data_IF_044147829886
#
_entry.id   IF_044147829886
#
_cell.length_a   1.000
_cell.length_b   1.000
_cell.length_c   1.000
_cell.angle_alpha   90.00
_cell.angle_beta   90.00
_cell.angle_gamma   90.00
#
_symmetry.space_group_name_H-M   'P 1'
#
loop_
_entity.id
_entity.type
_entity.pdbx_description
1 polymer ?
#
# COMPACT_ATOMS: atom_id res chain seq x y z
N UNK A 1 -23.34 4.76 -10.18
CA UNK A 1 -23.68 4.07 -10.96
C UNK A 1 -23.35 3.41 -11.89
N UNK A 2 -23.08 4.31 -13.69
CA UNK A 2 -21.85 3.61 -14.70
C UNK A 2 -20.93 3.16 -14.13
N UNK A 3 -20.04 3.96 -13.35
CA UNK A 3 -18.48 3.56 -13.12
C UNK A 3 -18.95 1.94 -12.18
N UNK A 4 -20.03 1.63 -11.80
CA UNK A 4 -19.86 0.28 -10.71
C UNK A 4 -20.29 -0.81 -12.14
N UNK A 5 -20.87 -0.37 -13.00
CA UNK A 5 -21.51 -1.56 -13.84
C UNK A 5 -20.07 -1.87 -15.13
N UNK A 6 -19.29 -0.79 -15.19
CA UNK A 6 -18.26 -0.71 -16.39
C UNK A 6 -17.19 -1.52 -15.00
N UNK A 7 -16.85 -1.68 -14.01
CA UNK A 7 -16.28 -1.91 -13.02
C UNK A 7 -16.25 -3.94 -13.26
N UNK A 8 -17.83 -4.05 -12.99
CA UNK A 8 -18.38 -5.28 -12.84
C UNK A 8 -18.41 -5.71 -14.32
N UNK A 9 -18.59 -5.09 -15.07
CA UNK A 9 -18.19 -5.72 -16.72
C UNK A 9 -16.80 -6.49 -17.20
N UNK A 10 -15.78 -5.12 -16.76
CA UNK A 10 -14.87 -5.44 -17.10
C UNK A 10 -13.98 -6.89 -16.33
N UNK A 11 -14.76 -6.76 -14.69
CA UNK A 11 -14.09 -7.80 -13.83
C UNK A 11 -14.43 -8.86 -14.62
N UNK A 12 -16.18 -9.47 -14.68
CA UNK A 12 -16.58 -10.35 -15.53
C UNK A 12 -15.94 -10.80 -16.82
N UNK A 13 -15.53 -9.89 -17.51
CA UNK A 13 -14.77 -10.36 -19.08
C UNK A 13 -13.06 -10.61 -18.42
N UNK A 14 -12.45 -9.81 -17.77
CA UNK A 14 -11.80 -10.45 -17.07
C UNK A 14 -11.26 -11.93 -16.73
N UNK A 15 -12.70 -12.10 -15.95
CA UNK A 15 -12.50 -13.73 -15.37
C UNK A 15 -13.08 -14.77 -16.60
N UNK A 16 -13.33 -14.06 -17.29
CA UNK A 16 -13.44 -14.91 -18.21
C UNK A 16 -12.80 -15.16 -19.35
N UNK A 17 -11.63 -14.56 -19.43
CA UNK A 17 -10.46 -14.47 -20.16
C UNK A 17 -9.70 -15.17 -19.36
N UNK A 18 -9.44 -15.11 -18.36
CA UNK A 18 -8.82 -16.10 -17.21
C UNK A 18 -8.77 -17.73 -17.59
N UNK A 19 -8.48 -18.35 -18.35
CA UNK A 19 -7.65 -19.61 -18.27
C UNK A 19 -7.32 -19.86 -17.71
N UNK A 20 -7.94 -20.00 -16.27
CA UNK A 20 -7.58 -20.40 -15.00
C UNK A 20 -8.43 -21.12 -14.22
N UNK A 21 -8.41 -21.65 -13.65
CA UNK A 21 -9.24 -22.11 -11.92
C UNK A 21 -8.99 -21.11 -11.36
N UNK A 22 -9.91 -20.17 -10.30
CA UNK A 22 -9.12 -19.91 -8.93
C UNK A 22 -9.29 -20.43 -7.85
N UNK A 23 -8.16 -21.05 -7.41
CA UNK A 23 -8.57 -22.07 -6.33
C UNK A 23 -9.17 -21.34 -5.27
N UNK A 24 -9.74 -22.10 -4.01
CA UNK A 24 -10.03 -21.38 -2.91
C UNK A 24 -9.32 -21.03 -2.10
N UNK A 25 -7.69 -21.57 -2.20
CA UNK A 25 -7.20 -21.58 -1.19
C UNK A 25 -5.96 -20.10 -1.65
N UNK A 26 -6.22 -19.52 -2.77
CA UNK A 26 -5.86 -18.41 -3.34
C UNK A 26 -6.50 -17.29 -3.27
N UNK A 27 -8.14 -17.20 -3.22
CA UNK A 27 -9.05 -16.53 -2.46
C UNK A 27 -8.92 -16.44 -0.99
N UNK A 28 -8.44 -16.98 -0.29
CA UNK A 28 -8.20 -17.20 1.24
C UNK A 28 -7.20 -16.09 1.35
N UNK A 29 -5.53 -16.65 1.34
CA UNK A 29 -4.55 -15.82 0.88
C UNK A 29 -4.66 -14.71 0.27
N UNK A 30 -5.23 -13.94 -0.56
CA UNK A 30 -5.41 -12.91 -1.17
C UNK A 30 -5.98 -12.01 -0.16
N UNK A 31 -7.45 -12.45 0.81
CA UNK A 31 -8.39 -11.50 1.33
C UNK A 31 -7.25 -11.65 2.76
N UNK A 32 -6.20 -12.52 3.15
CA UNK A 32 -5.26 -12.19 3.86
C UNK A 32 -4.67 -11.09 4.04
N UNK A 33 -3.74 -10.85 2.95
CA UNK A 33 -2.78 -10.12 2.46
C UNK A 33 -4.03 -8.75 2.09
N UNK A 34 -5.11 -8.91 1.42
CA UNK A 34 -5.33 -7.50 1.76
C UNK A 34 -6.12 -6.79 3.27
N UNK A 35 -6.22 -7.50 4.23
CA UNK A 35 -6.06 -7.35 5.43
C UNK A 35 -4.34 -7.06 6.14
N UNK A 36 -3.53 -7.27 5.50
CA UNK A 36 -2.38 -6.57 6.25
C UNK A 36 -1.91 -5.34 5.30
N UNK A 37 -2.79 -4.95 3.77
CA UNK A 37 -2.72 -4.16 3.31
C UNK A 37 -3.59 -2.90 3.67
N UNK A 38 -4.79 -3.15 4.16
CA UNK A 38 -5.61 -2.21 5.03
C UNK A 38 -4.89 -2.13 6.11
N UNK A 39 -4.24 -2.92 6.64
CA UNK A 39 -3.51 -2.34 7.95
C UNK A 39 -2.44 -1.62 7.87
N UNK A 40 -1.50 -1.72 7.03
CA UNK A 40 -0.31 -1.13 6.49
C UNK A 40 -0.82 0.66 5.93
N UNK A 41 -2.05 0.87 5.04
CA UNK A 41 -2.45 2.15 4.87
C UNK A 41 -3.23 2.68 6.21
N UNK A 42 -3.91 2.49 7.14
CA UNK A 42 -4.95 2.62 8.29
C UNK A 42 -3.72 3.20 8.75
N UNK A 43 -2.29 2.21 9.26
CA UNK A 43 -1.22 2.82 10.57
C UNK A 43 -0.43 3.90 9.81
N UNK A 44 -0.51 3.61 8.86
CA UNK A 44 0.48 5.07 7.73
C UNK A 44 -0.20 6.57 7.94
N UNK A 45 -1.93 6.71 7.65
CA UNK A 45 -2.46 7.02 8.03
C UNK A 45 -2.87 8.37 9.30
N UNK A 46 -2.86 6.57 11.00
CA UNK A 46 -2.96 7.43 11.76
C UNK A 46 -1.56 8.43 11.82
N UNK A 47 -0.50 7.56 11.91
CA UNK A 47 1.16 8.04 11.92
C UNK A 47 1.11 9.83 11.60
N UNK A 48 0.36 10.17 9.81
CA UNK A 48 0.55 11.01 9.43
C UNK A 48 -0.57 12.28 10.13
N UNK A 49 -1.59 11.63 10.59
CA UNK A 49 -2.64 12.44 11.57
C UNK A 49 -2.03 12.71 12.59
N UNK A 50 -1.49 11.93 13.26
CA UNK A 50 -0.82 12.25 14.73
C UNK A 50 0.16 13.55 14.28
N UNK A 51 1.00 13.83 13.31
CA UNK A 51 2.17 14.15 13.10
C UNK A 51 1.46 15.84 13.11
N UNK A 52 0.14 15.51 12.63
CA UNK A 52 -0.57 16.71 12.51
C UNK A 52 -0.71 17.77 14.09
N UNK A 53 -0.18 17.45 14.80
CA UNK A 53 -0.36 17.80 16.21
C UNK A 53 0.55 19.37 16.49
N UNK A 54 1.79 18.78 15.31
CA UNK A 54 3.29 19.86 15.36
C UNK A 54 3.35 20.49 14.48
N UNK A 55 2.36 20.53 13.12
CA UNK A 55 1.87 21.38 12.32
C UNK A 55 1.22 22.37 12.62
N UNK A 56 1.75 23.71 12.32
CA UNK A 56 0.90 24.68 12.12
C UNK A 56 -0.09 24.98 10.98
N UNK A 57 0.10 23.88 9.77
CA UNK A 57 -0.66 24.02 9.24
C UNK A 57 -0.75 22.65 8.26
N UNK A 58 -1.67 22.05 8.50
CA UNK A 58 -1.78 20.59 7.58
C UNK A 58 -1.89 20.07 6.37
N UNK A 59 -1.89 21.15 5.48
CA UNK A 59 -2.41 21.08 4.05
C UNK A 59 -1.23 20.27 3.03
N UNK A 60 -0.06 20.23 3.30
CA UNK A 60 1.19 19.31 2.97
C UNK A 60 1.07 17.71 3.47
N UNK A 61 0.64 17.73 4.86
CA UNK A 61 -0.18 16.34 5.44
C UNK A 61 -0.98 15.79 4.63
N UNK A 62 -2.05 16.40 4.13
CA UNK A 62 -3.16 16.22 2.92
C UNK A 62 -2.52 16.09 1.81
N UNK A 63 -1.76 16.77 1.54
CA UNK A 63 -1.34 16.51 0.06
C UNK A 63 -0.12 15.31 0.05
N UNK A 64 0.48 15.01 0.72
CA UNK A 64 1.49 13.72 0.85
C UNK A 64 0.23 12.34 0.71
N UNK A 65 -0.58 12.30 1.85
CA UNK A 65 -1.34 11.41 2.03
C UNK A 65 -2.48 11.15 0.54
N UNK A 66 -2.78 12.03 -0.50
CA UNK A 66 -3.28 11.97 -1.35
C UNK A 66 -2.31 11.43 -2.40
N UNK A 67 -1.23 11.79 -2.48
CA UNK A 67 -0.11 11.35 -3.53
C UNK A 67 -0.03 10.07 -3.55
N UNK A 68 0.48 9.28 -1.78
CA UNK A 68 0.74 7.91 -1.54
C UNK A 68 -0.55 7.13 -2.16
N UNK A 69 -1.72 8.36 -2.22
CA UNK A 69 -2.98 6.66 -2.65
C UNK A 69 -3.07 7.02 -4.01
N UNK A 70 -2.25 7.90 -4.70
CA UNK A 70 -2.89 8.10 -6.19
C UNK A 70 -1.26 7.03 -6.41
N UNK A 71 -0.44 7.06 -5.85
CA UNK A 71 1.07 5.70 -6.50
C UNK A 71 0.34 4.41 -6.42
N UNK A 72 -0.40 4.51 -4.78
CA UNK A 72 -0.62 2.86 -5.01
C UNK A 72 -1.72 2.71 -5.77
N UNK A 73 -2.30 2.81 -6.26
CA UNK A 73 -3.00 2.10 -7.44
C UNK A 73 -2.24 1.89 -8.84
N UNK A 74 -1.09 1.83 -8.43
CA UNK A 74 -0.38 1.23 -10.15
C UNK A 74 0.72 0.37 -9.67
N UNK A 75 0.47 -1.35 -9.72
CA UNK A 75 1.28 -2.23 -9.05
C UNK A 75 2.73 -1.63 -9.62
N UNK A 76 3.95 -2.27 -8.98
CA UNK A 76 5.12 -2.04 -8.90
C UNK A 76 5.60 -2.21 -10.24
N UNK A 77 5.04 -2.67 -11.10
CA UNK A 77 6.03 -3.36 -12.04
C UNK A 77 5.79 -2.15 -13.39
N UNK A 78 5.21 -1.37 -13.40
CA UNK A 78 5.18 0.20 -13.73
C UNK A 78 5.91 0.91 -13.71
N UNK A 79 6.74 0.66 -12.57
CA UNK A 79 7.92 1.60 -11.94
C UNK A 79 9.12 0.65 -12.64
N UNK A 80 9.54 0.13 -13.37
CA UNK A 80 10.22 -0.71 -13.93
C UNK A 80 11.06 0.03 -14.80
N UNK A 81 12.04 0.00 -14.99
CA UNK A 81 12.69 1.01 -15.99
C UNK A 81 12.95 0.37 -17.31
N UNK A 82 13.22 0.96 -18.45
CA UNK A 82 12.80 0.34 -19.90
C UNK A 82 13.98 -0.14 -20.04
N UNK A 83 15.32 0.66 -20.05
CA UNK A 83 16.70 0.86 -20.06
C UNK A 83 17.49 0.49 -19.26
N UNK A 84 17.95 -1.06 -19.22
CA UNK A 84 19.23 -1.77 -18.07
C UNK A 84 20.03 -0.50 -18.25
N UNK A 85 20.65 -0.07 -19.16
CA UNK A 85 22.09 0.78 -18.80
C UNK A 85 22.22 1.82 -18.57
N UNK A 86 20.84 2.72 -17.76
CA UNK A 86 20.15 3.80 -17.58
C UNK A 86 19.82 3.75 -16.55
N UNK A 87 19.99 4.66 -15.65
CA UNK A 87 19.14 4.70 -14.12
C UNK A 87 17.91 5.55 -14.21
N UNK A 88 16.74 5.03 -14.72
CA UNK A 88 15.73 6.17 -14.76
C UNK A 88 14.66 6.78 -13.34
N UNK A 89 14.17 8.01 -13.28
CA UNK A 89 13.33 8.26 -12.21
C UNK A 89 12.33 7.20 -11.82
N UNK A 90 11.68 6.76 -12.66
CA UNK A 90 10.93 5.31 -12.18
C UNK A 90 11.36 4.38 -11.31
N UNK A 91 12.64 4.17 -11.76
CA UNK A 91 13.36 3.12 -10.63
C UNK A 91 13.86 3.63 -9.25
N UNK A 92 13.49 4.60 -9.44
CA UNK A 92 13.97 5.49 -8.17
C UNK A 92 12.78 5.49 -7.33
N UNK A 93 11.67 5.58 -7.77
CA UNK A 93 10.37 5.14 -7.30
C UNK A 93 9.87 4.32 -6.70
N UNK A 94 10.13 3.53 -7.73
CA UNK A 94 10.13 2.02 -7.34
C UNK A 94 10.38 1.39 -6.08
N UNK A 95 12.25 1.70 -5.91
CA UNK A 95 12.80 1.28 -5.08
C UNK A 95 12.05 2.32 -3.29
N UNK A 96 12.76 3.49 -3.56
CA UNK A 96 11.48 4.04 -2.85
C UNK A 96 10.17 3.62 -1.82
N UNK A 97 9.73 3.32 -2.69
CA UNK A 97 8.22 2.61 -3.00
C UNK A 97 8.29 1.66 -2.52
N UNK A 98 8.93 0.56 -2.33
CA UNK A 98 8.72 -0.76 -2.56
C UNK A 98 9.98 -1.04 -0.85
N UNK A 99 11.02 -0.02 -0.61
CA UNK A 99 11.56 -0.19 0.32
C UNK A 99 11.86 0.65 1.60
N UNK A 100 11.48 1.93 1.21
CA UNK A 100 11.68 2.96 2.35
C UNK A 100 10.15 3.13 3.18
N UNK A 101 9.22 3.83 1.83
CA UNK A 101 7.87 3.14 2.08
C UNK A 101 7.22 2.35 1.43
N UNK A 102 6.78 0.90 1.87
CA UNK A 102 6.60 0.04 1.05
C UNK A 102 5.18 -0.47 0.19
N UNK A 103 4.43 1.14 -0.09
CA UNK A 103 3.07 0.85 -0.40
C UNK A 103 2.97 0.10 -1.94
N UNK A 104 4.18 -0.04 -2.71
CA UNK A 104 3.92 -0.87 -3.90
C UNK A 104 4.23 -2.40 -4.22
N UNK A 105 4.69 -2.80 -2.72
CA UNK A 105 5.20 -4.50 -2.69
C UNK A 105 3.58 -4.45 -1.89
N UNK A 106 2.71 -3.32 -0.96
CA UNK A 106 1.68 -3.81 -0.36
C UNK A 106 0.26 -4.16 -0.96
N UNK A 107 0.51 -3.21 -2.68
CA UNK A 107 -0.65 -3.15 -3.36
C UNK A 107 -0.50 -4.41 -4.36
N UNK A 108 0.95 -4.95 -4.41
CA UNK A 108 0.95 -5.59 -5.35
C UNK A 108 0.48 -7.23 -5.21
N UNK A 109 1.30 -7.37 -4.27
CA UNK A 109 1.54 -8.75 -3.60
C UNK A 109 -0.09 -10.02 -3.30
N UNK A 110 -1.15 -8.54 -3.11
CA UNK A 110 -2.50 -9.35 -3.07
C UNK A 110 -2.91 -9.81 -4.09
N UNK A 111 -2.51 -8.50 -5.36
CA UNK A 111 -3.01 -8.90 -7.01
C UNK A 111 -2.05 -10.24 -7.51
N UNK A 112 -0.86 -10.22 -7.61
CA UNK A 112 0.13 -10.93 -7.49
C UNK A 112 -0.30 -12.71 -6.85
N UNK A 113 -0.92 -12.92 -6.25
CA UNK A 113 -1.55 -13.91 -5.02
C UNK A 113 -2.96 -14.65 -6.28
N UNK A 114 -3.99 -13.79 -6.18
CA UNK A 114 -4.64 -14.53 -7.57
C UNK A 114 -4.61 -14.66 -8.56
N UNK A 115 -3.70 -14.00 -9.11
CA UNK A 115 -3.23 -14.38 -10.43
C UNK A 115 -2.39 -15.53 -10.70
N UNK A 116 -1.87 -15.96 -9.45
CA UNK A 116 -0.66 -16.87 -9.65
C UNK A 116 0.50 -16.56 -9.90
N UNK A 117 0.53 -15.25 -10.03
CA UNK A 117 1.70 -14.71 -10.84
C UNK A 117 2.59 -13.43 -9.30
N UNK A 118 2.83 -14.33 -8.04
CA UNK A 118 3.19 -14.63 -6.51
C UNK A 118 4.78 -14.30 -7.22
N UNK A 119 5.39 -13.41 -6.86
CA UNK A 119 7.06 -13.55 -7.18
C UNK A 119 7.62 -14.35 -5.93
N UNK A 120 8.83 -14.21 -6.04
CA UNK A 120 9.66 -14.43 -4.37
C UNK A 120 9.07 -14.21 -3.15
N UNK A 121 8.79 -15.29 -2.26
CA UNK A 121 8.11 -15.14 -1.15
C UNK A 121 8.33 -14.66 -0.20
N UNK A 122 10.19 -13.89 -0.49
CA UNK A 122 10.73 -12.72 -0.12
C UNK A 122 9.59 -11.58 0.19
N UNK A 123 9.24 -11.26 -1.00
CA UNK A 123 8.11 -9.99 -1.14
C UNK A 123 7.02 -9.99 -0.35
N UNK A 124 6.92 -11.16 0.26
CA UNK A 124 5.02 -11.21 0.76
C UNK A 124 5.73 -11.13 2.76
N UNK A 125 7.21 -11.66 2.65
CA UNK A 125 7.82 -11.52 4.01
C UNK A 125 7.88 -10.00 4.22
N UNK A 126 8.45 -9.19 3.48
CA UNK A 126 9.22 -7.52 3.56
C UNK A 126 7.70 -6.85 3.65
N UNK A 127 6.11 -7.40 2.99
CA UNK A 127 4.94 -6.51 2.91
C UNK A 127 4.89 -6.85 4.26
N UNK A 128 4.80 -8.24 4.89
CA UNK A 128 4.75 -8.48 6.24
C UNK A 128 4.91 -7.61 6.93
N UNK A 129 6.71 -7.66 7.13
CA UNK A 129 7.14 -7.26 8.23
C UNK A 129 7.24 -5.82 8.12
N UNK A 130 7.19 -4.72 7.08
CA UNK A 130 6.84 -3.59 6.91
C UNK A 130 5.82 -2.84 7.40
N UNK A 131 4.42 -3.87 7.07
CA UNK A 131 3.70 -3.47 7.73
C UNK A 131 3.30 -4.03 9.71
N UNK A 132 3.80 -4.89 10.06
CA UNK A 132 4.55 -4.80 11.17
C UNK A 132 5.01 -3.81 11.78
N UNK A 133 6.07 -3.39 11.14
CA UNK A 133 6.84 -2.24 11.61
C UNK A 133 6.16 -0.80 11.17
N UNK A 134 5.28 -0.54 10.47
CA UNK A 134 4.34 0.65 10.11
C UNK A 134 3.35 0.43 11.19
N UNK A 135 2.69 -0.77 11.80
CA UNK A 135 1.80 -0.38 12.88
C UNK A 135 2.70 -0.67 14.37
N UNK A 136 3.91 -0.99 14.14
CA UNK A 136 4.36 -0.83 15.85
C UNK A 136 4.35 0.76 15.67
N UNK A 137 5.56 1.40 14.81
CA UNK A 137 5.77 2.81 14.56
C UNK A 137 4.32 3.85 14.59
N UNK A 138 3.32 3.34 14.11
CA UNK A 138 1.96 4.33 14.60
C UNK A 138 1.63 4.52 15.57
N UNK A 139 1.73 3.10 16.22
CA UNK A 139 1.17 2.90 17.91
C UNK A 139 2.05 3.77 19.00
N UNK A 140 3.36 3.93 18.51
CA UNK A 140 4.57 4.49 18.83
C UNK A 140 4.35 5.87 18.89
N UNK A 141 4.22 6.70 17.48
CA UNK A 141 4.09 7.64 17.33
C UNK A 141 2.58 8.43 17.78
N UNK A 142 1.21 7.80 17.85
CA UNK A 142 0.05 8.09 18.30
C UNK A 142 0.14 8.16 19.72
N UNK A 143 0.96 7.26 20.90
CA UNK A 143 1.17 7.30 21.93
C UNK A 143 2.01 8.59 22.30
N UNK A 144 2.76 9.14 21.74
CA UNK A 144 3.90 10.19 21.72
C UNK A 144 2.97 11.17 21.58
N UNK A 145 1.96 11.40 20.44
CA UNK A 145 1.13 12.55 20.03
C UNK A 145 0.39 12.46 21.28
N UNK A 146 -0.67 11.59 21.85
CA UNK A 146 -1.57 12.13 23.07
C UNK A 146 -0.95 12.53 24.34
N UNK A 147 0.59 12.17 24.31
CA UNK A 147 1.40 13.09 25.86
C UNK A 147 1.74 14.58 25.51
N UNK A 148 1.75 14.69 24.63
CA UNK A 148 1.90 16.30 23.54
C UNK A 148 0.60 17.28 23.81
N UNK A 149 -0.15 16.87 23.32
CA UNK A 149 -1.47 17.01 23.66
C UNK A 149 -2.40 17.56 25.31
N UNK A 150 -2.24 16.77 25.57
CA UNK A 150 -2.43 16.47 27.46
C UNK A 150 -1.51 17.90 28.02
N UNK A 151 -0.53 18.32 27.69
CA UNK A 151 0.48 19.81 28.51
C UNK A 151 0.16 20.70 27.96
N UNK A 152 -0.80 20.81 27.00
CA UNK A 152 -1.73 21.94 26.61
C UNK A 152 -2.47 22.38 27.02
N UNK A 153 -3.15 21.59 28.31
CA UNK A 153 -4.36 21.84 28.95
C UNK A 153 -4.41 21.89 30.46
N UNK A 154 -2.84 22.14 30.63
CA UNK A 154 -2.83 22.51 32.22
C UNK A 154 -2.35 23.84 32.90
#
# INVERSE_FOLDING_TARGET
FTQVLLAAALLIMSLSEINRPISPYAVILYLFYLGVAVTFFYSLMIATACTSIWFGRNQGLYDFWFYITIFAQYPRSIYDGTDAGRFESGEALQFAFSWVLPILLVVTIPAQTILSTAGHPAFALAMLASTTACFVLSRMVFNWSLSHYRGASS
#
